data_IF_097992181118
#
_entry.id   IF_097992181118
#
_cell.length_a   1.000
_cell.length_b   1.000
_cell.length_c   1.000
_cell.angle_alpha   90.00
_cell.angle_beta   90.00
_cell.angle_gamma   90.00
#
_symmetry.space_group_name_H-M   'P 1'
#
loop_
_entity.id
_entity.type
_entity.pdbx_description
1 polymer ?
#
# COMPACT_ATOMS: atom_id res chain seq x y z
N UNK A 1 14.22 -12.74 3.97
CA UNK A 1 12.39 -12.21 4.30
C UNK A 1 11.74 -12.06 5.82
N UNK A 2 10.91 -11.47 5.65
CA UNK A 2 10.12 -11.60 7.21
C UNK A 2 9.55 -12.50 7.08
N UNK A 3 9.26 -12.95 8.53
CA UNK A 3 8.40 -14.10 8.51
C UNK A 3 6.94 -13.70 8.85
N UNK A 4 6.98 -12.81 10.07
CA UNK A 4 5.17 -12.09 9.92
C UNK A 4 5.67 -10.80 9.94
N UNK A 5 3.81 -10.22 9.66
CA UNK A 5 3.67 -8.55 9.63
C UNK A 5 2.63 -8.53 10.74
N UNK A 6 3.05 -7.44 11.60
CA UNK A 6 2.00 -6.96 12.68
C UNK A 6 0.81 -6.41 11.94
N UNK A 7 -0.05 -6.90 11.82
CA UNK A 7 -1.68 -6.40 11.99
C UNK A 7 -2.41 -5.97 13.26
N UNK A 8 -2.58 -4.65 13.41
CA UNK A 8 -3.18 -4.19 14.74
C UNK A 8 -4.90 -4.34 15.08
N UNK A 9 -5.38 -4.57 15.85
CA UNK A 9 -7.18 -4.56 15.52
C UNK A 9 -7.57 -3.03 14.96
N UNK A 10 -6.77 -2.80 15.55
CA UNK A 10 -7.18 -0.70 15.36
C UNK A 10 -7.39 -0.26 13.41
N UNK A 11 -7.01 -1.44 12.62
CA UNK A 11 -7.33 -1.35 11.36
C UNK A 11 -8.89 -1.60 10.86
N UNK A 12 -9.52 -1.93 11.92
CA UNK A 12 -11.26 -2.21 12.05
C UNK A 12 -11.64 -0.54 12.51
N UNK A 13 -10.49 0.06 13.08
CA UNK A 13 -10.99 1.73 13.51
C UNK A 13 -10.61 2.12 13.07
N UNK A 14 -9.46 2.26 12.22
CA UNK A 14 -9.17 2.86 11.26
C UNK A 14 -10.22 4.17 9.94
N UNK A 15 -10.57 4.83 10.13
CA UNK A 15 -11.19 5.81 9.27
C UNK A 15 -10.41 5.85 7.55
N UNK A 16 -9.59 5.75 8.02
CA UNK A 16 -8.79 5.89 6.43
C UNK A 16 -9.06 4.89 5.86
N UNK A 17 -9.06 3.52 6.11
CA UNK A 17 -9.44 2.17 5.64
C UNK A 17 -11.01 2.18 5.14
N UNK A 18 -12.03 2.75 6.16
CA UNK A 18 -13.25 2.38 5.91
C UNK A 18 -13.23 3.77 4.75
N UNK A 19 -12.50 4.45 4.42
CA UNK A 19 -12.87 5.27 3.08
C UNK A 19 -12.52 4.48 1.93
N UNK A 20 -11.42 3.34 1.78
CA UNK A 20 -11.89 2.48 0.93
C UNK A 20 -12.81 2.15 -0.13
N UNK A 21 -13.55 2.99 -1.03
CA UNK A 21 -14.86 2.10 -1.79
C UNK A 21 -15.63 1.00 -1.53
N UNK A 22 -14.12 -0.19 -1.90
CA UNK A 22 -15.10 -1.76 -1.66
C UNK A 22 -14.19 -2.52 -0.79
N UNK A 23 -14.59 -3.71 -0.98
CA UNK A 23 -14.09 -5.00 0.28
C UNK A 23 -12.65 -5.45 -0.68
N UNK A 24 -12.41 -4.99 -2.20
CA UNK A 24 -11.15 -5.29 -2.53
C UNK A 24 -10.20 -4.61 -2.34
N UNK A 25 -10.58 -3.40 -2.58
CA UNK A 25 -9.38 -2.54 -1.72
C UNK A 25 -8.82 -2.74 -0.57
N UNK A 26 -10.01 -3.08 0.37
CA UNK A 26 -9.54 -2.87 1.48
C UNK A 26 -9.01 -4.70 1.67
N UNK A 27 -8.99 -5.49 1.02
CA UNK A 27 -8.33 -6.93 0.69
C UNK A 27 -6.87 -6.73 0.80
N UNK A 28 -7.01 -5.70 -0.73
CA UNK A 28 -5.56 -5.58 -0.90
C UNK A 28 -4.71 -4.72 -0.46
N UNK A 29 -5.12 -3.39 0.52
CA UNK A 29 -4.53 -2.88 1.54
C UNK A 29 -3.94 -3.83 2.95
N UNK A 30 -4.69 -5.17 2.88
CA UNK A 30 -4.65 -5.88 3.94
C UNK A 30 -3.06 -6.64 3.45
N UNK A 31 -3.31 -7.08 1.86
CA UNK A 31 -2.31 -7.94 0.81
C UNK A 31 -0.69 -6.81 1.37
N UNK A 32 -1.02 -5.59 1.17
CA UNK A 32 0.37 -4.55 1.27
C UNK A 32 1.11 -4.67 2.84
N UNK A 33 0.37 -5.17 3.51
CA UNK A 33 1.01 -4.74 5.08
C UNK A 33 1.22 -6.23 5.27
N UNK A 34 0.79 -7.77 4.21
CA UNK A 34 1.41 -8.72 4.88
C UNK A 34 1.93 -9.68 3.83
N UNK A 35 2.29 -8.94 2.84
CA UNK A 35 2.77 -9.37 1.23
C UNK A 35 4.22 -10.63 1.64
N UNK A 36 4.40 -11.45 0.57
CA UNK A 36 5.97 -11.89 0.45
C UNK A 36 7.20 -10.76 0.31
N UNK A 37 6.97 -9.78 -0.15
CA UNK A 37 7.66 -8.50 -1.06
C UNK A 37 7.95 -7.53 0.51
N UNK A 38 6.98 -7.56 1.16
CA UNK A 38 7.23 -6.29 2.46
C UNK A 38 8.71 -6.48 3.36
N UNK A 39 9.22 -5.08 4.01
CA UNK A 39 10.42 -5.58 4.56
C UNK A 39 10.19 -4.76 6.12
N UNK A 40 11.16 -4.76 6.68
CA UNK A 40 10.95 -4.58 8.39
C UNK A 40 10.74 -3.05 7.92
N UNK A 41 11.68 -2.31 7.33
CA UNK A 41 10.94 -0.38 7.11
C UNK A 41 9.80 -0.23 6.71
N UNK A 42 9.02 -1.44 6.12
CA UNK A 42 7.87 -1.04 5.22
C UNK A 42 7.42 0.11 3.94
N UNK A 43 9.13 -0.02 3.21
CA UNK A 43 9.08 0.75 2.00
C UNK A 43 9.60 -0.85 1.36
N UNK A 44 9.53 -0.82 -0.11
CA UNK A 44 9.85 -2.03 -0.65
C UNK A 44 9.20 -1.94 -2.30
N UNK A 45 9.74 -2.00 -3.12
CA UNK A 45 9.25 -2.37 -4.56
C UNK A 45 8.15 -3.54 -4.61
N UNK A 46 7.27 -3.19 -5.54
CA UNK A 46 6.04 -4.73 -5.74
C UNK A 46 5.93 -3.90 -7.62
N UNK A 47 6.11 -4.29 -8.31
CA UNK A 47 5.61 -4.41 -9.60
C UNK A 47 3.98 -4.56 -9.37
N UNK A 48 3.31 -3.97 -9.80
CA UNK A 48 1.67 -4.49 -10.12
C UNK A 48 1.21 -5.70 -10.94
N UNK A 49 2.11 -6.01 -11.55
CA UNK A 49 1.77 -7.04 -12.38
C UNK A 49 2.04 -8.32 -11.75
N UNK A 50 2.95 -8.04 -10.86
CA UNK A 50 3.74 -9.41 -9.72
C UNK A 50 2.51 -9.47 -8.49
N UNK A 51 2.41 -8.13 -8.06
CA UNK A 51 1.08 -8.08 -6.69
C UNK A 51 -0.37 -8.47 -7.26
N UNK A 52 -0.75 -8.26 -8.59
CA UNK A 52 -1.82 -8.67 -9.63
C UNK A 52 -1.55 -10.41 -9.66
N UNK A 53 -0.52 -11.29 -9.94
CA UNK A 53 -0.05 -12.32 -10.23
C UNK A 53 -0.85 -13.04 -8.65
N UNK A 54 0.24 -12.44 -7.48
CA UNK A 54 0.09 -12.92 -5.97
C UNK A 54 -1.42 -13.00 -5.50
N UNK A 55 -2.13 -11.86 -5.99
CA UNK A 55 -3.34 -11.96 -5.60
C UNK A 55 -4.58 -12.65 -6.62
N UNK A 56 -4.14 -13.62 -7.36
CA UNK A 56 -5.04 -13.48 -8.77
C UNK A 56 -5.76 -13.19 -9.21
N UNK A 57 -5.44 -11.49 -9.49
CA UNK A 57 -6.14 -10.67 -10.14
C UNK A 57 -5.82 -10.55 -11.34
N UNK A 58 -6.67 -9.61 -12.66
CA UNK A 58 -5.86 -8.28 -13.50
C UNK A 58 -5.16 -7.37 -12.95
N UNK A 59 -4.55 -7.07 -13.78
CA UNK A 59 -3.10 -5.94 -13.34
C UNK A 59 -4.32 -4.31 -13.30
N UNK A 60 -5.34 -4.73 -14.47
CA UNK A 60 -6.19 -3.10 -14.14
C UNK A 60 -6.79 -3.28 -12.56
N UNK A 61 -6.94 -4.84 -12.13
CA UNK A 61 -8.12 -4.67 -11.44
C UNK A 61 -7.05 -4.10 -9.39
N UNK A 62 -5.67 -4.70 -9.47
CA UNK A 62 -4.35 -4.29 -8.87
C UNK A 62 -4.45 -3.18 -8.49
N UNK A 63 -4.34 -2.50 -10.14
CA UNK A 63 -3.81 -0.52 -9.86
C UNK A 63 -4.84 -0.01 -9.67
N UNK A 64 -6.43 -0.57 -9.83
CA UNK A 64 -7.72 0.50 -9.61
C UNK A 64 -7.42 0.21 -7.84
N UNK A 65 -6.77 -1.07 -7.25
CA UNK A 65 -7.23 -1.02 -5.82
C UNK A 65 -6.03 -0.03 -5.17
N UNK A 66 -4.93 -0.63 -5.54
CA UNK A 66 -3.57 0.56 -5.17
C UNK A 66 -3.83 1.84 -5.47
N UNK A 67 -4.53 2.29 -6.22
CA UNK A 67 -5.09 3.97 -6.44
C UNK A 67 -5.68 4.50 -5.61
N UNK A 68 -6.73 3.64 -4.83
CA UNK A 68 -7.44 3.90 -4.12
C UNK A 68 -7.12 3.91 -2.61
N UNK A 69 -6.48 2.95 -2.78
CA UNK A 69 -5.36 3.13 -1.40
C UNK A 69 -4.49 3.95 -1.10
N UNK A 70 -3.94 4.35 -1.94
CA UNK A 70 -3.19 5.78 -2.38
C UNK A 70 -3.80 6.99 -2.32
N UNK A 71 -5.27 7.73 -2.61
CA UNK A 71 -6.12 8.44 -2.57
C UNK A 71 -6.46 8.59 -1.34
N UNK A 72 -6.29 7.54 -0.26
CA UNK A 72 -7.08 7.92 0.94
C UNK A 72 -6.15 8.10 2.17
N UNK A 73 -4.33 7.98 1.82
CA UNK A 73 -3.08 7.69 2.13
C UNK A 73 -2.93 7.02 3.63
N UNK A 74 -3.08 5.65 2.91
CA UNK A 74 -2.88 4.66 3.80
C UNK A 74 -1.20 3.71 2.96
N UNK A 75 -0.91 3.96 2.04
CA UNK A 75 0.15 3.67 1.67
C UNK A 75 0.62 4.94 0.37
N UNK A 76 1.62 5.18 -0.24
CA UNK A 76 2.51 5.83 -0.77
C UNK A 76 3.18 5.13 -2.07
N UNK A 77 2.52 5.15 -3.68
CA UNK A 77 3.73 4.02 -4.92
C UNK A 77 4.22 5.35 -5.66
N UNK A 78 5.76 5.39 -6.35
CA UNK A 78 5.76 5.71 -7.12
C UNK A 78 5.85 4.67 -8.35
N UNK A 79 5.22 4.90 -8.82
CA UNK A 79 5.02 4.40 -10.56
C UNK A 79 5.76 3.88 -11.11
N UNK A 80 7.52 4.73 -11.39
CA UNK A 80 8.16 4.88 -12.24
C UNK A 80 9.27 3.35 -11.37
N UNK A 81 9.56 3.82 -10.42
CA UNK A 81 10.53 2.93 -9.56
C UNK A 81 9.32 1.26 -9.22
N UNK A 82 8.20 1.22 -9.28
CA UNK A 82 7.28 0.78 -8.87
C UNK A 82 7.66 0.19 -7.36
N UNK A 83 7.79 1.24 -6.56
CA UNK A 83 7.73 1.61 -4.73
C UNK A 83 7.56 1.77 -4.04
N UNK A 84 6.73 0.51 -3.22
CA UNK A 84 5.52 1.01 -2.36
C UNK A 84 5.97 1.48 -0.90
N UNK A 85 5.41 2.70 -0.05
CA UNK A 85 5.61 2.65 1.16
C UNK A 85 4.41 2.75 2.04
N UNK A 86 4.34 1.92 2.68
CA UNK A 86 3.22 1.57 3.89
C UNK A 86 3.24 2.93 4.80
N UNK A 87 2.20 3.60 4.75
CA UNK A 87 2.14 4.80 6.02
C UNK A 87 2.02 4.49 7.34
N UNK A 88 2.18 5.09 8.29
CA UNK A 88 2.00 4.65 9.70
C UNK A 88 2.60 3.35 9.79
N UNK A 89 3.70 3.07 8.94
CA UNK A 89 4.05 1.60 9.59
C UNK A 89 4.60 0.93 10.46
N UNK A 90 5.74 1.86 11.18
CA UNK A 90 6.55 2.31 11.90
C UNK A 90 5.83 2.81 13.51
N UNK A 91 4.69 2.64 13.50
CA UNK A 91 3.44 2.97 14.75
C UNK A 91 3.27 1.08 15.14
N UNK A 92 3.57 0.70 14.63
CA UNK A 92 3.06 -0.99 14.66
C UNK A 92 4.72 -1.50 14.97
N UNK A 93 5.10 -1.27 13.80
CA UNK A 93 6.77 -2.17 13.27
C UNK A 93 7.72 -1.32 13.74
N UNK A 94 8.24 -1.17 14.99
CA UNK A 94 8.75 -0.41 15.76
C UNK A 94 10.38 -1.24 15.59
N UNK A 95 11.24 -0.53 15.59
CA UNK A 95 12.81 -0.61 15.81
C UNK A 95 12.96 -1.26 17.35
N UNK A 96 13.20 -2.75 17.38
CA UNK A 96 13.20 -3.16 18.52
C UNK A 96 14.67 -3.04 19.21
N UNK A 97 15.78 -3.14 18.81
CA UNK A 97 17.35 -2.76 19.22
C UNK A 97 17.87 -2.15 18.07
N UNK A 98 19.36 -1.79 18.31
CA UNK A 98 20.28 -1.27 17.59
C UNK A 98 20.38 -1.98 16.45
N UNK A 99 20.11 -3.12 16.25
CA UNK A 99 20.50 -4.14 15.55
C UNK A 99 20.11 -4.27 14.52
N UNK A 100 18.41 -4.58 15.46
CA UNK A 100 16.94 -4.69 14.09
C UNK A 100 16.82 -3.38 13.43
N UNK A 101 16.88 -2.10 14.02
CA UNK A 101 17.27 -0.60 13.14
C UNK A 101 18.58 -0.94 11.86
N UNK A 102 19.51 -1.28 12.27
CA UNK A 102 20.46 -1.32 11.64
C UNK A 102 20.21 -2.73 10.08
N UNK A 103 18.92 -3.29 10.34
CA UNK A 103 18.32 -4.62 9.72
C UNK A 103 17.75 -3.25 8.86
N UNK A 104 16.79 -2.29 9.32
CA UNK A 104 15.93 -1.79 8.68
C UNK A 104 16.50 -0.49 7.64
N UNK A 105 17.66 0.03 7.92
CA UNK A 105 18.46 0.26 7.54
C UNK A 105 18.70 -0.18 5.75
N UNK A 106 19.13 -1.20 6.33
CA UNK A 106 20.09 -2.10 5.13
C UNK A 106 19.22 -2.31 3.85
N UNK A 107 17.88 -2.41 4.65
CA UNK A 107 16.26 -3.11 3.89
C UNK A 107 16.02 -1.60 3.09
N UNK A 108 15.92 -0.71 3.84
CA UNK A 108 15.49 0.12 3.37
C UNK A 108 16.14 0.91 1.87
N UNK A 109 17.34 0.80 1.92
CA UNK A 109 18.40 1.14 1.26
C UNK A 109 18.07 0.25 -0.27
N UNK A 110 17.58 -0.85 0.25
CA UNK A 110 17.39 -1.93 -1.29
C UNK A 110 16.21 -1.27 -2.02
N UNK A 111 15.57 -0.70 -1.24
CA UNK A 111 13.99 -0.09 -2.36
C UNK A 111 14.70 0.72 -3.45
N UNK A 112 13.92 0.90 -4.48
CA UNK A 112 14.55 1.76 -6.07
C UNK A 112 14.04 3.35 -5.84
N UNK A 113 12.93 3.64 -5.08
CA UNK A 113 12.84 4.77 -5.12
C UNK A 113 13.62 5.77 -4.18
N UNK A 114 14.22 6.80 -4.06
CA UNK A 114 14.91 7.69 -3.60
C UNK A 114 14.16 8.50 -2.85
N UNK A 115 13.32 8.89 -3.23
CA UNK A 115 12.15 9.63 -2.69
C UNK A 115 11.61 9.24 -1.76
N UNK A 116 10.98 7.87 -1.91
CA UNK A 116 9.93 7.11 -0.72
C UNK A 116 10.83 6.48 0.49
N UNK A 117 11.69 6.26 0.11
CA UNK A 117 13.36 5.92 1.03
C UNK A 117 13.66 7.10 1.93
N UNK A 118 13.67 8.35 1.60
CA UNK A 118 13.56 9.51 1.87
C UNK A 118 12.39 9.76 3.18
N UNK A 119 11.07 10.06 2.47
CA UNK A 119 10.13 10.46 3.33
C UNK A 119 10.25 8.93 4.55
N UNK A 120 10.53 7.48 4.08
CA UNK A 120 10.67 6.61 4.98
C UNK A 120 11.79 6.57 6.44
N UNK A 121 12.82 6.81 5.87
CA UNK A 121 13.70 7.69 6.65
C UNK A 121 13.35 8.19 7.50
N UNK A 122 12.83 9.44 7.38
CA UNK A 122 12.61 10.98 7.97
C UNK A 122 11.40 10.22 9.03
N UNK A 123 10.48 9.57 9.15
CA UNK A 123 9.78 8.80 9.55
C UNK A 123 10.40 7.91 10.73
N UNK A 124 11.34 6.90 10.11
CA UNK A 124 12.16 6.17 11.24
C UNK A 124 12.89 6.92 11.97
N UNK A 125 13.94 8.01 11.65
CA UNK A 125 14.32 8.65 12.36
C UNK A 125 14.23 9.01 13.83
N UNK A 126 13.44 9.48 14.31
CA UNK A 126 12.50 9.47 15.51
C UNK A 126 12.48 8.83 16.22
N UNK A 127 12.15 7.44 16.05
CA UNK A 127 11.76 6.45 16.84
C UNK A 127 13.60 6.05 17.25
N UNK A 128 14.56 6.11 16.29
CA UNK A 128 15.88 6.05 16.65
C UNK A 128 16.33 6.65 17.35
N UNK A 129 16.15 8.39 17.55
CA UNK A 129 16.27 9.40 18.33
C UNK A 129 15.74 9.16 19.94
N UNK A 130 14.74 8.79 19.96
CA UNK A 130 13.41 8.33 21.08
C UNK A 130 13.97 7.45 22.30
N UNK A 131 14.18 6.01 21.25
CA UNK A 131 14.54 4.97 21.73
C UNK A 131 16.83 4.26 22.40
N UNK A 132 17.09 5.97 21.70
CA UNK A 132 18.62 6.40 22.16
C UNK A 132 19.51 5.66 21.32
N UNK A 133 18.81 4.97 20.16
CA UNK A 133 19.65 4.02 19.33
C UNK A 133 20.95 4.64 18.51
N UNK A 134 20.55 5.87 18.35
CA UNK A 134 21.60 6.67 17.76
C UNK A 134 23.22 6.53 18.12
N UNK A 135 22.87 6.13 19.81
CA UNK A 135 24.23 6.27 20.30
C UNK A 135 25.09 5.04 19.83
N UNK A 136 24.60 3.86 19.12
CA UNK A 136 25.21 3.39 18.72
C UNK A 136 26.09 3.94 17.21
N UNK A 137 27.20 4.46 17.12
CA UNK A 137 27.90 4.83 15.99
C UNK A 137 27.95 4.35 15.07
N UNK A 138 27.71 3.26 14.83
CA UNK A 138 27.77 2.00 13.62
C UNK A 138 26.21 2.69 12.80
N UNK A 139 25.24 2.76 13.79
CA UNK A 139 24.05 2.86 13.07
C UNK A 139 23.90 3.89 13.10
N UNK A 140 24.58 5.16 13.39
CA UNK A 140 24.14 6.54 13.35
C UNK A 140 25.10 6.61 11.99
N UNK A 141 26.28 6.39 11.43
CA UNK A 141 26.79 6.52 10.38
C UNK A 141 26.05 6.14 8.77
N UNK A 142 25.62 4.81 9.50
CA UNK A 142 24.45 4.27 8.13
C UNK A 142 23.43 4.85 7.53
N UNK A 143 23.07 5.94 8.89
CA UNK A 143 21.64 6.75 8.52
C UNK A 143 22.47 7.75 8.25
N UNK A 144 23.31 8.41 8.42
CA UNK A 144 23.69 10.24 8.39
C UNK A 144 23.97 9.97 6.82
N UNK A 145 24.81 8.43 6.40
CA UNK A 145 24.91 7.96 4.86
C UNK A 145 23.93 7.62 3.80
N UNK A 146 23.23 7.18 4.32
CA UNK A 146 22.37 7.42 4.07
C UNK A 146 21.16 8.51 3.51
N UNK A 147 21.11 9.33 4.43
CA UNK A 147 20.56 10.40 4.54
C UNK A 147 21.45 11.28 3.34
N UNK A 148 22.42 11.34 3.23
CA UNK A 148 23.29 12.43 2.42
C UNK A 148 23.13 11.71 1.22
N UNK A 149 23.23 10.42 0.74
CA UNK A 149 22.79 10.43 -0.79
C UNK A 149 21.94 10.13 -1.39
N UNK A 150 20.74 10.24 -0.23
CA UNK A 150 19.49 10.41 -0.73
C UNK A 150 19.22 12.03 -0.76
N UNK A 151 19.83 12.95 -0.10
CA UNK A 151 19.70 14.23 -0.50
C UNK A 151 20.77 14.82 -1.89
N UNK A 152 21.62 13.85 -1.86
CA UNK A 152 22.01 14.72 -3.73
C UNK A 152 21.22 13.41 -4.73
N UNK A 153 21.17 12.04 -4.28
CA UNK A 153 20.23 11.84 -5.61
C UNK A 153 19.04 12.89 -5.99
N UNK A 154 18.23 13.46 -4.89
CA UNK A 154 17.15 14.48 -5.00
C UNK A 154 17.77 15.88 -5.25
N UNK A 155 18.59 15.98 -5.97
CA UNK A 155 18.89 17.39 -5.66
C UNK A 155 18.45 17.89 -7.25
N UNK A 156 17.48 18.98 -7.32
CA UNK A 156 17.05 19.24 -8.99
C UNK A 156 18.22 19.93 -9.26
N UNK A 157 18.74 19.64 -10.88
CA UNK A 157 19.80 20.19 -11.64
C UNK A 157 19.70 21.98 -11.39
N UNK A 158 21.05 22.33 -10.86
CA UNK A 158 20.65 24.27 -10.90
C UNK A 158 20.86 24.28 -12.38
N UNK A 159 20.21 25.22 -13.07
CA UNK A 159 19.84 25.40 -14.05
C UNK A 159 21.28 26.22 -14.49
N UNK A 160 22.21 26.37 -14.91
CA UNK A 160 23.50 26.54 -15.56
C UNK A 160 22.98 27.50 -16.62
N UNK A 161 22.54 28.95 -16.32
CA UNK A 161 22.03 29.96 -17.00
C UNK A 161 23.77 30.43 -17.86
N UNK A 162 23.74 29.70 -18.33
CA UNK A 162 24.76 29.67 -19.68
C UNK A 162 24.41 31.16 -20.90
N UNK A 163 23.70 32.13 -20.18
CA UNK A 163 23.45 32.96 -21.35
C UNK A 163 24.50 33.73 -21.89
N UNK A 164 24.32 33.69 -23.61
CA UNK A 164 25.28 33.90 -24.52
C UNK A 164 24.01 34.67 -25.21
N UNK A 165 23.36 35.74 -24.95
CA UNK A 165 22.88 36.80 -25.80
C UNK A 165 23.75 37.36 -26.94
N UNK A 166 23.72 36.88 -28.59
CA UNK A 166 24.35 37.92 -29.41
C UNK A 166 22.45 38.53 -30.12
N UNK A 167 22.00 39.52 -29.92
CA UNK A 167 21.09 39.71 -30.50
C UNK A 167 21.78 40.57 -31.98
N UNK A 168 20.76 40.32 -33.16
CA UNK A 168 20.70 41.67 -33.88
C UNK A 168 19.85 41.48 -34.81
N UNK A 169 18.24 41.84 -34.69
CA UNK A 169 17.66 42.43 -35.77
C UNK A 169 16.78 41.85 -36.93
N UNK A 170 15.84 41.72 -37.52
CA UNK A 170 14.92 42.99 -38.67
C UNK A 170 13.71 42.36 -38.04
N UNK A 171 12.58 43.50 -38.42
CA UNK A 171 11.31 43.83 -38.30
C UNK A 171 10.60 42.44 -39.27
N UNK A 172 9.24 41.93 -39.45
CA UNK A 172 8.07 42.97 -40.27
C UNK A 172 6.79 42.32 -39.69
N UNK A 173 5.82 43.32 -39.52
CA UNK A 173 4.42 43.37 -39.23
C UNK A 173 3.51 42.55 -40.37
N UNK A 174 2.80 41.53 -40.10
CA UNK A 174 1.44 42.23 -40.72
C UNK A 174 0.13 41.37 -39.77
N UNK A 175 -1.13 42.30 -39.48
CA UNK A 175 -2.09 41.83 -39.07
C UNK A 175 -2.81 40.82 -39.78
N UNK A 176 -3.44 39.52 -39.25
CA UNK A 176 -5.04 39.42 -40.06
C UNK A 176 -5.94 38.37 -39.20
N UNK A 177 -7.15 39.30 -38.40
CA UNK A 177 -7.88 38.69 -37.47
C UNK A 177 -9.14 38.29 -38.47
N UNK A 178 -9.33 36.88 -38.54
CA UNK A 178 -10.65 35.59 -38.69
C UNK A 178 -11.57 35.79 -37.75
N UNK A 179 -12.52 36.25 -37.62
CA UNK A 179 -13.57 35.54 -37.19
C UNK A 179 -14.20 34.37 -37.58
N UNK A 180 -14.20 32.98 -36.92
CA UNK A 180 -15.21 31.73 -37.64
C UNK A 180 -16.59 32.01 -36.18
N UNK A 181 -17.63 32.40 -37.35
CA UNK A 181 -18.94 32.40 -36.80
C UNK A 181 -19.61 30.74 -36.44
N UNK A 182 -19.60 30.36 -35.37
CA UNK A 182 -20.56 29.06 -35.47
C UNK A 182 -21.90 29.39 -35.75
N UNK A 183 -22.94 29.40 -36.77
CA UNK A 183 -24.33 29.24 -37.10
C UNK A 183 -24.80 27.98 -36.97
N UNK A 184 -26.08 28.11 -35.98
CA UNK A 184 -26.98 27.67 -35.58
C UNK A 184 -27.85 27.11 -36.58
N UNK A 185 -28.23 25.63 -36.77
CA UNK A 185 -29.15 25.07 -37.68
C UNK A 185 -29.66 23.98 -36.75
N UNK A 186 -31.08 24.13 -36.48
CA UNK A 186 -32.04 22.92 -35.93
C UNK A 186 -32.99 22.92 -37.01
N UNK A 187 -33.09 21.66 -37.53
CA UNK A 187 -34.50 21.38 -38.06
C UNK A 187 -34.71 20.25 -37.61
N UNK A 188 -35.36 19.20 -36.81
CA UNK A 188 -36.36 18.26 -37.10
C UNK A 188 -36.34 17.35 -38.02
N UNK A 189 -36.44 15.82 -37.07
CA UNK A 189 -37.83 14.99 -36.69
C UNK A 189 -38.01 13.79 -38.33
N UNK A 190 -38.04 12.59 -38.18
CA UNK A 190 -39.06 11.65 -38.38
C UNK A 190 -38.89 10.71 -39.49
N UNK A 191 -38.62 9.33 -38.95
CA UNK A 191 -39.30 8.50 -38.86
C UNK A 191 -39.15 7.18 -38.79
N UNK A 192 -39.68 6.53 -37.86
CA UNK A 192 -39.86 4.64 -37.81
C UNK A 192 -38.78 3.59 -37.75
N UNK A 193 -38.32 2.73 -37.06
CA UNK A 193 -38.88 2.55 -35.98
C UNK A 193 -38.56 0.85 -35.74
N UNK A 194 -37.62 0.42 -34.75
CA UNK A 194 -37.72 -0.99 -33.99
C UNK A 194 -37.62 -1.27 -32.43
N UNK A 195 -38.53 -2.09 -31.69
CA UNK A 195 -38.62 -2.02 -30.56
C UNK A 195 -37.73 -3.14 -30.32
N UNK A 196 -36.37 -3.67 -30.03
CA UNK A 196 -35.80 -4.85 -29.04
C UNK A 196 -34.33 -3.88 -28.58
N UNK A 197 -34.84 -3.31 -27.24
CA UNK A 197 -33.52 -3.04 -26.42
C UNK A 197 -33.77 -3.24 -25.46
N UNK A 198 -33.70 -4.51 -24.76
CA UNK A 198 -34.33 -5.08 -23.19
C UNK A 198 -32.75 -4.52 -22.67
N UNK A 199 -33.32 -3.76 -21.16
CA UNK A 199 -32.62 -3.20 -20.29
C UNK A 199 -31.56 -4.33 -19.92
N UNK A 200 -30.46 -3.90 -19.42
CA UNK A 200 -29.10 -4.89 -19.20
C UNK A 200 -29.60 -5.05 -17.62
N UNK A 201 -30.00 -5.88 -17.38
CA UNK A 201 -30.58 -6.31 -15.70
C UNK A 201 -29.47 -6.37 -14.66
N UNK A 202 -29.85 -5.92 -13.86
CA UNK A 202 -28.50 -5.97 -12.43
C UNK A 202 -28.57 -7.24 -12.33
N UNK A 203 -27.60 -7.73 -12.40
CA UNK A 203 -27.00 -9.19 -11.56
C UNK A 203 -26.78 -9.29 -10.50
N UNK A 204 -27.86 -9.40 -9.29
CA UNK A 204 -27.69 -9.47 -7.98
C UNK A 204 -26.81 -10.89 -7.95
N UNK A 205 -25.72 -10.76 -7.47
CA UNK A 205 -24.97 -11.80 -6.84
C UNK A 205 -25.84 -12.76 -5.62
N UNK A 206 -26.15 -13.83 -5.36
CA UNK A 206 -26.86 -14.71 -4.49
C UNK A 206 -26.35 -14.48 -3.44
N UNK A 207 -27.20 -14.38 -2.73
CA UNK A 207 -26.73 -13.69 -1.28
C UNK A 207 -25.78 -15.29 -0.74
N UNK A 208 -24.86 -15.24 0.01
CA UNK A 208 -24.09 -16.82 0.34
C UNK A 208 -25.07 -17.15 1.76
N UNK A 209 -25.36 -18.28 1.29
CA UNK A 209 -25.96 -18.40 2.76
C UNK A 209 -24.65 -19.81 3.51
N UNK A 210 -24.03 -19.88 5.04
CA UNK A 210 -23.26 -20.62 5.02
C UNK A 210 -23.83 -22.04 4.87
N UNK A 211 -23.45 -23.15 4.85
CA UNK A 211 -24.30 -24.45 5.78
C UNK A 211 -24.42 -24.35 6.71
N UNK A 212 -25.33 -25.40 7.51
CA UNK A 212 -25.45 -25.29 8.93
C UNK A 212 -24.66 -26.21 9.44
N UNK A 213 -24.30 -25.67 10.71
CA UNK A 213 -23.41 -26.29 11.26
C UNK A 213 -23.64 -28.00 12.03
N UNK A 214 -23.02 -28.60 11.43
CA UNK A 214 -23.46 -30.05 12.05
C UNK A 214 -22.84 -30.24 13.18
N UNK A 215 -23.76 -29.80 14.74
CA UNK A 215 -23.13 -30.07 15.98
C UNK A 215 -22.93 -31.76 15.95
N UNK A 216 -21.49 -32.18 16.59
CA UNK A 216 -21.07 -33.71 16.77
C UNK A 216 -22.34 -34.43 17.87
N UNK A 217 -22.69 -35.18 17.55
CA UNK A 217 -23.79 -36.25 18.50
C UNK A 217 -23.22 -36.25 19.44
N UNK A 218 -24.39 -35.74 20.86
CA UNK A 218 -24.32 -36.44 22.14
C UNK A 218 -23.85 -37.51 22.45
N UNK A 219 -22.47 -37.80 22.97
CA UNK A 219 -21.78 -38.95 23.84
C UNK A 219 -22.66 -39.28 25.18
N UNK A 220 -23.53 -40.03 25.10
CA UNK A 220 -24.20 -40.30 26.03
C UNK A 220 -23.84 -41.91 26.90
N UNK A 221 -22.59 -41.53 27.80
CA UNK A 221 -22.07 -42.71 28.25
C UNK A 221 -22.08 -42.46 30.22
N UNK A 222 -23.15 -42.84 30.26
CA UNK A 222 -23.73 -42.89 31.14
C UNK A 222 -22.63 -44.12 32.45
N UNK A 223 -22.45 -43.64 33.67
CA UNK A 223 -21.47 -44.58 34.72
C UNK A 223 -22.06 -46.16 34.86
N UNK A 224 -21.60 -47.04 34.70
CA UNK A 224 -21.00 -47.86 35.93
C UNK A 224 -20.31 -48.80 36.05
N UNK A 225 -19.71 -49.03 37.10
CA UNK A 225 -19.00 -49.79 37.66
C UNK A 225 -17.89 -48.83 38.83
N UNK A 226 -18.09 -48.44 40.31
CA UNK A 226 -17.70 -49.71 41.38
C UNK A 226 -16.16 -50.13 41.15
N UNK A 227 -16.09 -50.20 43.00
CA UNK A 227 -14.99 -51.41 43.21
C UNK A 227 -13.26 -51.07 42.80
N UNK A 228 -12.74 -50.21 43.33
CA UNK A 228 -11.45 -51.05 44.16
C UNK A 228 -10.67 -50.48 45.37
N UNK A 229 -10.13 -51.36 46.44
CA UNK A 229 -10.03 -50.69 47.83
C UNK A 229 -8.83 -49.56 48.29
N UNK A 230 -8.94 -49.23 49.22
CA UNK A 230 -8.13 -48.11 50.27
C UNK A 230 -6.87 -49.35 50.36
N UNK A 231 -5.76 -49.32 50.28
CA UNK A 231 -4.57 -49.71 50.75
C UNK A 231 -3.88 -48.63 51.46
N UNK A 232 -3.55 -48.86 52.61
CA UNK A 232 -2.91 -48.53 53.92
C UNK A 232 -1.60 -48.07 54.03
N UNK A 233 -1.11 -47.01 54.13
CA UNK A 233 0.84 -46.50 54.63
C UNK A 233 1.08 -48.15 55.03
N UNK A 234 2.16 -48.20 54.91
CA UNK A 234 3.59 -47.97 56.00
C UNK A 234 4.54 -47.32 55.45
N UNK A 235 5.64 -46.41 56.82
CA UNK A 235 7.08 -45.76 56.51
C UNK A 235 8.28 -47.20 56.33
N UNK A 236 9.00 -46.69 56.10
CA UNK A 236 10.74 -46.81 56.26
C UNK A 236 11.19 -46.08 55.47
#
# INVERSE_FOLDING_TARGET
>A
MRDFSKVGPSVWKSRKFWKLPDDAARFAYLYFITCPHINSPGCYDLDPAYGAIDMKWSVEAFRKALQSIVEVRLVEFDEVENTIRVLNWLTFNEPTNPKHAMGMIAQLDQASSSLLKRRQLNDLTPFLREKGFLRDGALRKSVDSLSERLREDLREPIPTETETETQTKTESETKTKTEIKTETIRTENARDGDPDAAPYGASVSPRYQPPPLQMPASADRAATLMDTPLMRRTAK
#
